data_IF_976018500637
#
_entry.id   IF_976018500637
#
_cell.length_a   1.000
_cell.length_b   1.000
_cell.length_c   1.000
_cell.angle_alpha   90.00
_cell.angle_beta   90.00
_cell.angle_gamma   90.00
#
_symmetry.space_group_name_H-M   'P 1'
#
loop_
_entity.id
_entity.type
_entity.pdbx_description
1 polymer ?
#
# COMPACT_ATOMS: atom_id res chain seq x y z
N UNK A 1 -20.37 -14.01 24.58
CA UNK A 1 -18.79 -14.48 24.04
C UNK A 1 -19.09 -15.51 22.60
N UNK A 2 -19.57 -14.93 21.39
CA UNK A 2 -19.64 -16.07 20.10
C UNK A 2 -18.49 -16.62 19.91
N UNK A 3 -18.33 -17.95 19.44
CA UNK A 3 -17.07 -18.31 19.01
C UNK A 3 -17.01 -17.91 18.10
N UNK A 4 -15.66 -17.88 17.50
CA UNK A 4 -14.96 -17.21 16.55
C UNK A 4 -15.76 -17.87 15.03
N UNK A 5 -15.64 -19.42 14.90
CA UNK A 5 -16.14 -20.00 14.10
C UNK A 5 -17.54 -19.08 13.60
N UNK A 6 -18.53 -19.33 14.78
CA UNK A 6 -20.23 -19.07 14.06
C UNK A 6 -19.62 -17.31 13.58
N UNK A 7 -19.28 -16.60 14.59
CA UNK A 7 -18.58 -15.32 13.81
C UNK A 7 -18.17 -15.26 12.87
N UNK A 8 -17.35 -15.71 12.28
CA UNK A 8 -16.53 -15.82 11.07
C UNK A 8 -17.67 -16.42 9.81
N UNK A 9 -18.35 -17.48 10.30
CA UNK A 9 -19.56 -18.23 9.30
C UNK A 9 -20.60 -17.10 9.47
N UNK A 10 -21.16 -16.09 10.04
CA UNK A 10 -21.86 -15.17 10.01
C UNK A 10 -21.40 -13.98 9.16
N UNK A 11 -20.47 -13.61 9.07
CA UNK A 11 -19.47 -12.34 8.48
C UNK A 11 -19.25 -12.78 6.93
N UNK A 12 -18.68 -13.88 6.67
CA UNK A 12 -18.73 -14.62 5.55
C UNK A 12 -20.00 -14.43 4.60
N UNK A 13 -20.81 -14.96 5.34
CA UNK A 13 -22.20 -15.08 4.47
C UNK A 13 -23.61 -13.74 4.45
N UNK A 14 -22.89 -12.58 5.58
CA UNK A 14 -23.69 -11.64 5.65
C UNK A 14 -22.87 -10.08 4.33
N UNK A 15 -21.69 -10.12 4.77
CA UNK A 15 -20.95 -9.31 4.11
C UNK A 15 -21.38 -8.91 2.62
N UNK A 16 -21.22 -10.41 1.26
CA UNK A 16 -21.64 -10.19 0.30
C UNK A 16 -23.18 -9.90 -0.15
N UNK A 17 -24.03 -9.60 0.48
CA UNK A 17 -25.45 -9.53 0.70
C UNK A 17 -25.48 -7.79 1.34
N UNK A 18 -24.93 -7.29 1.57
CA UNK A 18 -25.09 -5.75 1.83
C UNK A 18 -24.52 -4.74 0.64
N UNK A 19 -25.92 -4.43 0.47
CA UNK A 19 -26.09 -3.21 -0.79
C UNK A 19 -25.63 -2.11 -0.55
N UNK A 20 -25.15 -1.15 -1.79
CA UNK A 20 -24.76 0.60 -1.08
C UNK A 20 -25.99 0.40 -1.10
N UNK A 21 -27.11 0.54 -1.48
CA UNK A 21 -28.13 1.18 -1.18
C UNK A 21 -28.62 0.86 0.61
N UNK A 22 -28.40 0.14 1.40
CA UNK A 22 -28.77 0.19 2.34
C UNK A 22 -27.57 0.66 3.68
N UNK A 23 -26.22 0.84 2.83
CA UNK A 23 -25.40 1.48 3.61
C UNK A 23 -25.33 3.06 3.50
N UNK A 24 -26.00 3.44 1.79
CA UNK A 24 -26.27 4.82 1.62
C UNK A 24 -27.57 5.26 2.72
N UNK A 25 -28.86 4.42 2.99
CA UNK A 25 -29.44 4.43 3.77
C UNK A 25 -29.39 4.61 5.31
N UNK A 26 -28.31 3.91 6.05
CA UNK A 26 -28.13 3.63 6.94
C UNK A 26 -27.10 5.26 7.82
N UNK A 27 -26.41 5.40 6.37
CA UNK A 27 -25.61 6.53 6.39
C UNK A 27 -26.22 8.05 6.63
N UNK A 28 -27.75 8.16 5.78
CA UNK A 28 -27.90 9.11 5.85
C UNK A 28 -28.67 10.43 7.28
N UNK A 29 -28.72 9.54 8.36
CA UNK A 29 -29.17 9.89 9.27
C UNK A 29 -28.18 10.74 10.22
N UNK A 30 -26.87 10.56 9.62
CA UNK A 30 -25.50 10.81 10.26
C UNK A 30 -25.32 12.23 9.40
N UNK A 31 -25.68 12.62 8.26
CA UNK A 31 -25.52 13.87 7.84
C UNK A 31 -26.55 14.87 8.01
N UNK A 32 -27.09 15.18 9.11
CA UNK A 32 -27.79 16.74 9.61
C UNK A 32 -27.02 17.97 9.80
N UNK A 33 -27.68 19.10 9.87
CA UNK A 33 -27.40 19.88 10.31
C UNK A 33 -27.31 20.32 11.57
N UNK A 34 -27.16 19.74 12.40
CA UNK A 34 -27.20 19.57 14.16
C UNK A 34 -25.88 18.28 14.36
N UNK A 35 -25.82 19.46 15.42
CA UNK A 35 -23.99 18.79 16.24
C UNK A 35 -22.98 18.61 15.04
N UNK A 36 -22.88 19.47 13.99
CA UNK A 36 -21.60 19.91 13.19
C UNK A 36 -20.41 20.39 14.12
N UNK A 37 -19.64 19.90 13.43
CA UNK A 37 -18.26 20.90 14.30
C UNK A 37 -17.36 20.47 13.09
N UNK A 38 -17.10 21.91 13.31
CA UNK A 38 -16.00 22.19 11.97
C UNK A 38 -14.51 22.93 12.73
N UNK A 39 -13.53 22.22 12.10
CA UNK A 39 -11.86 22.75 12.42
C UNK A 39 -11.43 23.14 11.43
N UNK A 40 -10.87 24.23 11.35
CA UNK A 40 -10.03 25.09 11.03
C UNK A 40 -8.73 25.06 11.78
N UNK A 41 -7.21 24.76 11.00
CA UNK A 41 -5.92 24.81 11.66
C UNK A 41 -4.74 25.75 10.71
N UNK A 42 -4.50 26.24 10.88
CA UNK A 42 -3.31 27.13 10.14
C UNK A 42 -2.69 27.71 10.71
N UNK A 43 -1.50 28.61 10.21
CA UNK A 43 -0.70 29.76 10.72
C UNK A 43 -1.38 30.71 11.77
N UNK A 44 -1.02 30.80 12.57
CA UNK A 44 -1.33 31.87 13.98
C UNK A 44 -1.15 33.24 12.98
N UNK A 45 -0.37 33.63 11.68
CA UNK A 45 -0.41 34.97 10.72
C UNK A 45 -1.19 35.04 9.94
N UNK A 46 -2.17 34.32 9.30
CA UNK A 46 -3.56 34.03 8.48
C UNK A 46 -4.60 33.62 9.36
N UNK A 47 -5.38 34.99 8.53
CA UNK A 47 -6.56 34.95 8.75
C UNK A 47 -7.37 33.44 8.14
N UNK A 48 -8.28 32.84 9.30
CA UNK A 48 -8.83 31.81 9.11
C UNK A 48 -10.17 32.46 9.05
N UNK A 49 -10.71 31.16 8.15
CA UNK A 49 -11.99 30.98 7.92
C UNK A 49 -13.08 30.92 8.87
N UNK A 50 -14.49 32.40 8.82
CA UNK A 50 -15.35 32.04 9.67
C UNK A 50 -16.26 31.33 9.62
N UNK A 51 -16.89 31.48 10.81
CA UNK A 51 -18.46 30.47 10.74
C UNK A 51 -19.56 30.37 9.66
N UNK A 52 -19.43 31.91 9.65
CA UNK A 52 -20.76 31.94 8.31
C UNK A 52 -19.63 31.70 6.77
N UNK A 53 -18.31 31.69 6.82
CA UNK A 53 -17.56 31.28 5.34
C UNK A 53 -17.82 29.44 5.14
N UNK A 54 -17.83 29.16 6.55
CA UNK A 54 -17.17 27.62 6.58
C UNK A 54 -19.08 27.31 6.52
N UNK A 55 -20.24 28.02 6.78
CA UNK A 55 -21.37 27.40 6.72
C UNK A 55 -22.02 27.42 5.24
N UNK A 56 -21.52 29.05 4.44
CA UNK A 56 -21.66 29.16 3.23
C UNK A 56 -21.44 28.47 2.39
N UNK A 57 -19.70 28.01 2.44
CA UNK A 57 -19.16 26.81 2.01
C UNK A 57 -20.02 25.43 1.89
N UNK A 58 -20.33 24.98 3.19
CA UNK A 58 -20.71 23.61 2.76
C UNK A 58 -22.19 23.53 2.34
N UNK A 59 -23.35 24.80 2.47
CA UNK A 59 -24.39 24.97 1.98
C UNK A 59 -24.39 24.82 0.00
N UNK A 60 -23.45 25.55 -0.24
CA UNK A 60 -23.18 25.80 -1.98
C UNK A 60 -22.58 23.44 -2.13
N UNK A 61 -21.67 23.36 -1.17
CA UNK A 61 -21.51 21.91 -1.55
C UNK A 61 -22.73 21.18 -1.41
N UNK A 62 -23.46 21.33 -0.01
CA UNK A 62 -24.18 19.89 -0.51
C UNK A 62 -26.01 20.68 -1.26
N UNK A 63 -25.98 21.71 -2.01
CA UNK A 63 -26.85 22.18 -3.03
C UNK A 63 -25.92 21.74 -4.68
N UNK A 64 -25.14 21.28 -4.95
CA UNK A 64 -24.36 21.11 -5.99
C UNK A 64 -24.96 19.52 -6.44
N UNK A 65 -25.48 19.54 -7.13
CA UNK A 65 -26.01 18.37 -7.81
C UNK A 65 -24.94 18.04 -9.34
N UNK A 66 -23.84 19.26 -9.36
CA UNK A 66 -23.19 18.47 -10.52
C UNK A 66 -21.45 17.84 -10.23
N UNK A 67 -21.98 17.37 -8.62
CA UNK A 67 -20.67 16.64 -7.97
C UNK A 67 -21.03 15.57 -8.28
N UNK A 68 -20.07 14.64 -9.49
CA UNK A 68 -20.75 13.45 -9.44
C UNK A 68 -20.06 12.28 -8.21
N UNK A 69 -20.44 11.27 -8.11
CA UNK A 69 -19.95 9.66 -7.32
C UNK A 69 -18.67 9.74 -7.98
N UNK A 70 -17.43 9.01 -6.99
CA UNK A 70 -16.29 8.77 -7.08
C UNK A 70 -15.93 7.40 -8.05
N UNK A 71 -15.91 7.68 -9.03
CA UNK A 71 -15.12 6.35 -10.05
C UNK A 71 -13.92 6.13 -9.68
N UNK A 72 -13.95 4.88 -8.96
CA UNK A 72 -12.31 3.92 -8.98
C UNK A 72 -11.99 3.35 -10.53
N UNK A 73 -11.67 3.98 -10.90
CA UNK A 73 -10.49 4.45 -12.46
C UNK A 73 -9.74 2.80 -12.16
N UNK A 74 -9.66 2.39 -11.15
CA UNK A 74 -8.56 1.20 -11.26
C UNK A 74 -8.99 -0.48 -10.79
N UNK A 75 -10.34 -0.33 -10.36
CA UNK A 75 -10.65 -1.50 -10.12
C UNK A 75 -10.40 -2.69 -11.20
N UNK A 76 -9.53 -3.68 -11.36
CA UNK A 76 -9.37 -4.77 -12.05
C UNK A 76 -8.39 -4.24 -13.10
N UNK A 77 -7.64 -3.32 -12.96
CA UNK A 77 -6.17 -3.40 -13.47
C UNK A 77 -4.53 -4.23 -12.82
N UNK A 78 -4.09 -4.86 -13.46
CA UNK A 78 -3.25 -5.13 -13.34
C UNK A 78 -1.80 -4.58 -12.93
N UNK A 79 -1.44 -4.89 -11.50
CA UNK A 79 -0.25 -3.84 -10.98
C UNK A 79 1.17 -3.89 -12.11
N UNK A 80 1.23 -4.70 -12.71
CA UNK A 80 2.47 -4.82 -14.17
C UNK A 80 1.82 -5.22 -15.29
N UNK A 81 1.82 -4.25 -16.03
CA UNK A 81 1.81 -4.83 -17.27
C UNK A 81 2.14 -4.94 -18.06
N UNK A 82 3.80 -4.94 -17.89
CA UNK A 82 5.12 -5.26 -18.57
C UNK A 82 5.14 -6.71 -18.58
N UNK A 83 5.47 -7.36 -19.55
CA UNK A 83 5.84 -8.43 -19.71
C UNK A 83 7.23 -9.15 -19.14
N UNK A 84 7.46 -9.11 -17.72
CA UNK A 84 8.33 -10.01 -17.17
C UNK A 84 8.62 -10.67 -17.36
N UNK A 85 10.06 -10.66 -17.99
CA UNK A 85 10.67 -12.14 -18.65
C UNK A 85 11.88 -12.20 -17.17
N UNK A 86 11.92 -13.78 -16.47
CA UNK A 86 12.98 -13.61 -15.75
C UNK A 86 13.62 -14.44 -16.24
N UNK A 87 14.76 -14.12 -15.32
CA UNK A 87 16.13 -15.22 -15.55
C UNK A 87 16.49 -16.57 -15.30
N UNK A 88 16.56 -17.23 -16.10
CA UNK A 88 16.80 -18.71 -16.01
C UNK A 88 17.88 -19.12 -14.89
N UNK A 89 17.66 -20.12 -14.39
CA UNK A 89 18.50 -20.76 -12.97
C UNK A 89 19.73 -21.34 -13.75
N UNK A 90 21.23 -20.83 -13.59
CA UNK A 90 22.12 -21.08 -14.10
C UNK A 90 22.49 -22.37 -13.15
N UNK A 91 22.45 -22.60 -12.20
CA UNK A 91 23.40 -23.56 -11.02
C UNK A 91 22.23 -23.23 -9.79
N UNK A 92 22.17 -24.82 -9.38
CA UNK A 92 21.86 -24.81 -7.92
C UNK A 92 22.57 -25.13 -7.18
N UNK A 93 22.85 -24.51 -6.29
CA UNK A 93 24.24 -25.25 -5.08
C UNK A 93 23.45 -25.93 -3.25
N UNK A 94 22.91 -26.83 -2.89
CA UNK A 94 22.68 -27.12 -1.65
C UNK A 94 23.63 -26.32 -0.90
N UNK A 95 22.92 -25.49 0.32
CA UNK A 95 23.43 -25.12 1.41
C UNK A 95 22.99 -26.33 2.74
N UNK A 96 23.41 -27.29 3.10
CA UNK A 96 23.04 -27.70 3.75
C UNK A 96 23.18 -27.23 5.35
N UNK A 97 23.61 -26.63 5.60
CA UNK A 97 23.81 -26.22 7.09
C UNK A 97 22.21 -25.03 7.87
N UNK A 98 21.26 -24.38 6.52
CA UNK A 98 20.63 -24.02 6.20
C UNK A 98 18.73 -24.76 5.97
N UNK A 99 19.06 -26.06 5.24
CA UNK A 99 18.70 -26.61 4.73
C UNK A 99 17.63 -25.92 3.80
N UNK A 100 18.81 -25.12 2.72
CA UNK A 100 18.55 -23.95 1.83
C UNK A 100 19.11 -24.57 0.51
N UNK A 101 18.79 -23.66 -0.84
CA UNK A 101 19.46 -24.03 -1.84
C UNK A 101 19.40 -22.82 -2.22
N UNK A 102 21.01 -22.23 -2.52
CA UNK A 102 21.45 -21.04 -3.50
C UNK A 102 21.61 -21.36 -5.47
N UNK A 103 20.38 -20.78 -5.91
CA UNK A 103 20.51 -20.17 -6.97
C UNK A 103 21.18 -19.58 -7.72
N UNK A 104 22.14 -19.61 -8.63
CA UNK A 104 22.84 -18.52 -9.69
C UNK A 104 22.38 -18.52 -10.84
N UNK A 105 21.14 -17.56 -11.03
CA UNK A 105 20.60 -16.90 -11.71
C UNK A 105 21.53 -16.50 -13.39
N UNK A 106 21.10 -16.75 -14.91
CA UNK A 106 21.81 -16.18 -15.69
C UNK A 106 22.04 -14.86 -15.76
N UNK A 107 21.24 -14.04 -15.02
CA UNK A 107 21.82 -12.72 -14.99
C UNK A 107 22.91 -12.25 -13.97
N UNK A 108 23.63 -13.51 -13.05
CA UNK A 108 24.47 -12.90 -12.13
C UNK A 108 23.38 -12.94 -10.81
N UNK A 109 22.12 -12.92 -10.65
CA UNK A 109 21.68 -12.58 -9.42
C UNK A 109 21.86 -13.85 -8.44
N UNK A 110 21.96 -14.22 -7.37
CA UNK A 110 21.83 -15.37 -6.39
C UNK A 110 20.28 -15.08 -5.89
N UNK A 111 20.03 -16.42 -5.37
CA UNK A 111 18.92 -15.97 -4.81
C UNK A 111 19.13 -17.48 -3.69
N UNK A 112 19.01 -17.60 -2.56
CA UNK A 112 18.83 -18.54 -1.25
C UNK A 112 17.79 -18.51 -0.87
N UNK A 113 17.13 -19.70 -1.45
CA UNK A 113 15.62 -20.29 -1.51
C UNK A 113 15.55 -21.36 -0.12
N UNK A 114 15.01 -21.09 1.22
CA UNK A 114 14.40 -22.10 1.98
C UNK A 114 13.23 -22.49 1.55
N UNK A 115 12.35 -23.11 1.84
CA UNK A 115 10.95 -23.97 1.49
C UNK A 115 11.05 -24.30 3.41
N UNK A 116 10.32 -23.32 3.99
CA UNK A 116 9.81 -23.47 5.80
C UNK A 116 8.43 -23.50 5.75
N UNK A 117 8.01 -24.09 7.08
CA UNK A 117 7.17 -24.42 7.14
C UNK A 117 6.29 -23.45 8.95
N UNK A 118 7.12 -22.27 8.96
CA UNK A 118 6.97 -21.44 9.83
C UNK A 118 5.54 -20.46 9.68
N UNK A 119 4.96 -20.05 8.68
CA UNK A 119 3.81 -19.79 8.74
C UNK A 119 3.26 -20.41 7.28
N UNK A 120 1.71 -20.83 7.66
CA UNK A 120 1.22 -21.31 6.21
C UNK A 120 0.81 -20.30 5.24
N UNK A 121 1.05 -20.80 4.10
CA UNK A 121 1.02 -19.68 2.93
C UNK A 121 1.38 -18.43 2.43
N UNK A 122 2.95 -18.22 3.13
CA UNK A 122 3.44 -16.88 3.78
C UNK A 122 4.74 -17.01 2.31
N UNK A 123 5.31 -15.80 1.49
CA UNK A 123 5.98 -15.82 0.85
C UNK A 123 6.74 -14.87 1.60
N UNK A 124 8.27 -14.74 1.81
CA UNK A 124 8.68 -13.41 2.56
C UNK A 124 10.68 -13.30 1.63
N UNK A 125 10.65 -12.10 0.85
CA UNK A 125 11.35 -11.95 0.18
C UNK A 125 12.33 -11.21 1.36
N UNK A 126 13.81 -11.01 1.09
CA UNK A 126 14.66 -10.09 0.96
C UNK A 126 16.29 -10.25 -0.03
N UNK A 127 15.76 -9.14 -0.39
CA UNK A 127 17.27 -8.72 -1.47
C UNK A 127 17.87 -7.73 -0.71
N UNK A 128 19.27 -7.76 -1.36
CA UNK A 128 20.24 -6.75 -0.83
C UNK A 128 21.01 -6.41 -1.79
N UNK A 129 21.94 -5.46 -2.02
CA UNK A 129 23.21 -5.38 -2.86
C UNK A 129 24.01 -4.76 -1.97
N UNK A 130 25.09 -4.81 -2.47
CA UNK A 130 26.29 -3.80 -1.99
C UNK A 130 26.11 -2.17 -2.39
N UNK A 131 26.41 -1.13 -1.81
CA UNK A 131 25.83 0.23 -2.34
C UNK A 131 26.22 1.25 -1.42
N UNK A 132 24.74 1.45 -1.44
CA UNK A 132 23.76 2.79 -0.83
C UNK A 132 24.44 4.01 -0.38
N UNK A 133 24.39 4.60 0.30
CA UNK A 133 24.70 6.19 0.41
C UNK A 133 26.33 6.56 0.17
N UNK A 134 27.10 5.59 0.49
CA UNK A 134 28.58 5.94 0.17
C UNK A 134 28.89 5.85 -1.12
N UNK A 135 28.13 5.58 -2.17
CA UNK A 135 28.60 6.15 -3.57
C UNK A 135 28.29 7.24 -3.95
N UNK A 136 27.79 8.18 -3.20
CA UNK A 136 27.20 9.33 -3.69
C UNK A 136 28.05 10.47 -3.25
N UNK A 137 28.77 11.42 -4.12
CA UNK A 137 28.73 12.53 -3.78
C UNK A 137 28.28 13.77 -2.28
N UNK A 138 28.84 14.40 -1.45
CA UNK A 138 28.24 15.10 -0.89
C UNK A 138 26.83 15.86 -1.80
N UNK A 139 27.29 16.35 -2.99
CA UNK A 139 25.96 17.32 -3.21
C UNK A 139 24.50 16.39 -3.41
N UNK A 140 24.52 15.43 -3.78
CA UNK A 140 23.65 14.24 -4.08
C UNK A 140 23.55 13.20 -2.91
N UNK A 141 23.97 13.16 -1.91
CA UNK A 141 24.11 12.43 -0.42
C UNK A 141 22.20 12.90 -0.18
N UNK A 142 21.97 13.72 0.24
CA UNK A 142 20.50 14.08 0.34
C UNK A 142 19.34 13.86 -0.21
N UNK A 143 20.02 13.41 -2.24
CA UNK A 143 18.65 12.72 -2.94
C UNK A 143 18.73 10.97 -2.90
N UNK A 144 19.97 10.59 -2.29
CA UNK A 144 20.41 9.50 -2.18
C UNK A 144 19.98 8.66 -0.37
N UNK A 145 19.94 9.84 -0.08
CA UNK A 145 19.12 9.06 1.60
C UNK A 145 17.27 9.77 1.31
N UNK A 146 17.44 9.94 0.68
CA UNK A 146 15.35 10.29 0.37
C UNK A 146 15.09 9.49 -0.60
N UNK A 147 15.43 8.83 -1.30
CA UNK A 147 15.08 8.16 -2.60
C UNK A 147 13.93 6.98 -1.59
N UNK A 148 14.63 5.98 -1.29
CA UNK A 148 13.82 5.23 -0.42
C UNK A 148 12.69 5.70 0.20
N UNK A 149 12.55 6.76 0.85
CA UNK A 149 11.40 7.23 1.14
C UNK A 149 10.03 7.47 0.27
N UNK A 150 10.55 8.83 -0.97
CA UNK A 150 9.74 8.73 -2.07
C UNK A 150 9.19 7.61 -2.53
N UNK A 151 10.12 6.68 -2.92
CA UNK A 151 9.96 5.22 -3.84
C UNK A 151 8.83 4.57 -2.73
N UNK A 152 8.76 4.57 -1.35
CA UNK A 152 7.89 4.13 -0.55
C UNK A 152 6.88 4.44 -0.53
N UNK A 153 6.82 6.20 -0.59
CA UNK A 153 5.45 6.89 -0.84
C UNK A 153 4.69 6.76 -1.69
N UNK A 154 5.05 6.92 -3.40
CA UNK A 154 4.92 7.33 -4.12
C UNK A 154 3.61 5.97 -5.05
N UNK A 155 4.07 4.49 -4.69
CA UNK A 155 3.04 3.70 -5.22
C UNK A 155 4.29 2.70 -6.09
N UNK A 156 3.36 2.18 -6.63
CA UNK A 156 3.62 1.39 -7.67
C UNK A 156 3.49 1.56 -9.17
N UNK A 157 4.07 1.46 -10.28
CA UNK A 157 3.67 1.57 -11.59
C UNK A 157 2.83 2.47 -11.76
N UNK A 158 1.82 2.40 -12.35
CA UNK A 158 0.39 3.73 -12.50
C UNK A 158 -0.42 3.92 -11.25
N UNK A 159 -0.07 2.74 -9.89
CA UNK A 159 -0.95 2.76 -8.54
C UNK A 159 -0.08 3.85 -7.89
N UNK A 160 -0.96 5.24 -7.25
CA UNK A 160 -0.15 5.84 -6.29
C UNK A 160 -0.43 5.30 -5.08
N UNK A 161 0.10 5.47 -3.92
CA UNK A 161 -0.33 4.92 -2.83
C UNK A 161 -2.04 4.74 -2.26
N UNK A 162 -2.47 5.39 -2.76
CA UNK A 162 -4.17 5.12 -2.27
C UNK A 162 -4.96 4.22 -3.72
N UNK A 163 -4.67 4.07 -4.73
CA UNK A 163 -4.72 3.25 -5.54
C UNK A 163 -4.11 2.18 -5.66
N UNK A 164 -2.93 2.04 -5.19
CA UNK A 164 -2.55 0.83 -4.55
C UNK A 164 -3.10 0.32 -3.89
N UNK A 165 -3.34 0.78 -2.69
CA UNK A 165 -4.01 0.50 -1.02
C UNK A 165 -5.65 -0.38 -1.39
N UNK A 166 -6.38 0.37 -2.20
CA UNK A 166 -7.35 -0.46 -3.19
C UNK A 166 -7.76 -1.25 -4.03
N UNK A 167 -6.47 -1.26 -5.08
CA UNK A 167 -6.10 -2.34 -5.92
C UNK A 167 -5.81 -3.78 -5.05
N UNK A 168 -4.71 -3.40 -3.35
CA UNK A 168 -4.35 -4.65 -2.86
C UNK A 168 -5.26 -4.95 -1.82
N UNK A 169 -6.47 -3.80 -1.82
CA UNK A 169 -7.80 -4.41 -1.16
C UNK A 169 -8.12 -6.24 -1.01
N UNK A 170 -8.00 -6.96 0.69
CA UNK A 170 -8.70 -8.66 0.41
C UNK A 170 -7.20 -8.73 0.06
N UNK A 171 -5.99 -8.68 -0.23
CA UNK A 171 -4.71 -9.20 -0.99
C UNK A 171 -3.89 -8.99 0.66
N UNK A 172 -2.84 -9.68 0.98
CA UNK A 172 -1.83 -9.55 1.93
C UNK A 172 -0.27 -9.19 1.29
N UNK A 173 -0.40 -8.00 0.53
CA UNK A 173 0.85 -8.42 0.29
C UNK A 173 1.48 -6.68 0.28
N UNK A 174 3.23 -7.20 0.83
CA UNK A 174 3.85 -5.97 0.87
C UNK A 174 5.45 -5.78 0.24
N UNK A 175 6.00 -4.50 -0.16
CA UNK A 175 7.22 -4.45 -0.59
C UNK A 175 7.50 -2.81 -0.18
N UNK A 176 8.83 -3.07 0.29
CA UNK A 176 9.65 -2.09 0.71
C UNK A 176 10.87 -1.89 0.11
N UNK A 177 11.99 -0.64 0.31
CA UNK A 177 13.17 0.01 -0.44
C UNK A 177 13.73 0.36 1.19
N UNK A 178 14.35 0.25 1.45
CA UNK A 178 15.38 0.74 1.94
C UNK A 178 16.96 1.41 1.71
N UNK A 179 17.95 2.61 1.54
CA UNK A 179 19.18 2.88 1.09
C UNK A 179 19.93 2.95 2.86
N UNK A 180 21.01 2.10 3.09
CA UNK A 180 21.80 2.56 4.54
C UNK A 180 23.11 3.05 3.48
N UNK A 181 24.05 2.96 4.65
CA UNK A 181 25.04 3.68 4.47
C UNK A 181 26.00 2.56 3.05
N UNK A 182 26.24 1.40 3.40
CA UNK A 182 27.12 0.92 2.30
C UNK A 182 26.01 -0.53 1.60
N UNK A 183 25.05 -0.31 1.50
CA UNK A 183 23.98 -1.06 1.12
C UNK A 183 22.62 -0.75 0.33
N UNK A 184 21.84 -1.38 0.03
CA UNK A 184 20.44 -0.80 -0.62
C UNK A 184 19.63 -2.84 -0.75
N UNK A 185 18.29 -2.21 0.41
CA UNK A 185 17.75 -3.34 0.61
C UNK A 185 15.97 -3.14 -0.16
N UNK A 186 15.84 -4.42 -0.71
CA UNK A 186 14.19 -4.65 -0.71
C UNK A 186 13.47 -6.16 -0.01
N UNK A 187 12.58 -5.47 0.41
CA UNK A 187 11.75 -6.42 1.37
C UNK A 187 10.67 -6.69 0.61
N UNK A 188 9.86 -7.82 0.83
CA UNK A 188 8.61 -7.87 0.41
C UNK A 188 7.83 -9.27 1.37
N UNK A 189 6.75 -9.40 1.36
CA UNK A 189 5.86 -10.40 2.02
C UNK A 189 4.53 -10.60 0.92
N UNK A 190 4.16 -11.65 0.92
CA UNK A 190 2.80 -12.15 0.37
C UNK A 190 2.21 -13.62 0.96
N UNK A 191 1.01 -13.30 0.89
CA UNK A 191 0.19 -14.94 1.10
C UNK A 191 -0.45 -15.27 -0.04
#
# INVERSE_FOLDING_TARGET
IVEYEVYYDYITKTIPKITVKEIMEYAKPWFTKKNQVAVVTGPDDVQHLTEDEIRGIISVVEGDDSILPFEDEFIGQDLVTDDLKGSKIKEVVPVELFDAEEWILENGVKVVYKKADYEKDNVSLYAHSDGGTSLYDVKDLSNAENAAVFTNAYGVGEFNAIKLKKALAGKMASCGTSIGTNNEVVTGSAT
#
